data_IF_633978677892
#
_entry.id   IF_633978677892
#
_cell.length_a   1.000
_cell.length_b   1.000
_cell.length_c   1.000
_cell.angle_alpha   90.00
_cell.angle_beta   90.00
_cell.angle_gamma   90.00
#
_symmetry.space_group_name_H-M   'P 1'
#
loop_
_entity.id
_entity.type
_entity.pdbx_description
1 polymer ?
#
# COMPACT_ATOMS: atom_id res chain seq x y z
N UNK A 1 6.73 -5.69 -4.24
CA UNK A 1 8.40 -6.34 -4.20
C UNK A 1 7.86 -5.60 -2.54
N UNK A 2 8.08 -4.35 -2.45
CA UNK A 2 8.40 -4.00 -0.54
C UNK A 2 7.87 -5.36 0.18
N UNK A 3 6.79 -5.17 0.36
CA UNK A 3 6.03 -6.68 1.09
C UNK A 3 6.74 -7.88 1.21
N UNK A 4 7.04 -8.42 -0.06
CA UNK A 4 8.08 -9.39 -0.46
C UNK A 4 9.61 -9.30 0.49
N UNK A 5 10.00 -8.13 -0.18
CA UNK A 5 11.23 -7.97 0.44
C UNK A 5 11.82 -7.67 1.78
N UNK A 6 10.25 -7.15 2.71
CA UNK A 6 10.31 -7.25 4.17
C UNK A 6 10.13 -8.17 4.92
N UNK A 7 9.36 -9.07 4.06
CA UNK A 7 8.95 -10.69 4.65
C UNK A 7 10.32 -11.26 4.85
N UNK A 8 11.42 -11.37 3.70
CA UNK A 8 12.27 -11.79 4.32
C UNK A 8 13.63 -11.54 4.58
N UNK A 9 13.23 -10.56 5.55
CA UNK A 9 14.05 -9.95 6.88
C UNK A 9 14.45 -10.82 7.97
N UNK A 10 15.02 -10.82 8.73
CA UNK A 10 15.19 -10.82 10.47
C UNK A 10 14.48 -9.69 10.84
N UNK A 11 13.14 -9.75 11.20
CA UNK A 11 12.85 -9.31 12.78
C UNK A 11 11.64 -8.10 12.06
N UNK A 12 10.75 -8.08 12.91
CA UNK A 12 9.33 -6.95 12.96
C UNK A 12 9.55 -5.42 12.61
N UNK A 13 10.93 -5.11 12.98
CA UNK A 13 11.32 -3.56 12.74
C UNK A 13 11.75 -3.19 11.54
N UNK A 14 12.11 -4.20 10.52
CA UNK A 14 12.93 -4.02 9.43
C UNK A 14 11.77 -4.54 8.56
N UNK A 15 10.69 -5.43 9.27
CA UNK A 15 9.57 -5.92 8.17
C UNK A 15 8.67 -4.39 8.26
N UNK A 16 8.23 -4.22 9.28
CA UNK A 16 7.48 -2.64 9.35
C UNK A 16 8.09 -1.59 8.27
N UNK A 17 9.17 -1.34 8.54
CA UNK A 17 10.22 -0.51 7.44
C UNK A 17 10.09 -0.72 6.04
N UNK A 18 9.98 -1.51 5.62
CA UNK A 18 9.27 -2.29 4.18
C UNK A 18 7.37 -2.12 4.01
N UNK A 19 7.27 -2.20 4.67
CA UNK A 19 5.70 -2.57 4.79
C UNK A 19 4.59 -0.69 4.89
N UNK A 20 6.18 0.60 5.55
CA UNK A 20 6.30 1.94 5.26
C UNK A 20 5.96 1.90 3.81
N UNK A 21 7.10 1.30 3.28
CA UNK A 21 7.18 1.85 2.06
C UNK A 21 5.89 1.25 0.97
N UNK A 22 5.69 0.03 1.22
CA UNK A 22 4.59 -0.55 0.23
C UNK A 22 3.16 0.49 0.48
N UNK A 23 3.13 0.94 2.04
CA UNK A 23 1.82 1.61 2.31
C UNK A 23 1.98 3.27 1.30
N UNK A 24 3.35 3.88 1.30
CA UNK A 24 3.72 4.75 0.61
C UNK A 24 3.40 4.92 -0.89
N UNK A 25 3.66 3.55 -1.46
CA UNK A 25 3.62 3.23 -2.94
C UNK A 25 2.02 3.40 -2.84
N UNK A 26 1.69 2.57 -2.19
CA UNK A 26 -0.31 2.38 -2.90
C UNK A 26 -0.85 3.68 -2.58
N UNK A 27 -0.32 5.03 -1.69
CA UNK A 27 -1.09 6.21 -1.74
C UNK A 27 -0.68 6.56 -3.24
N UNK A 28 0.67 6.76 -3.32
CA UNK A 28 1.10 7.52 -4.35
C UNK A 28 0.71 7.16 -5.91
N UNK A 29 0.08 5.58 -5.82
CA UNK A 29 -0.40 4.85 -7.03
C UNK A 29 -2.03 5.79 -7.07
N UNK A 30 -2.51 5.79 -5.75
CA UNK A 30 -3.73 6.29 -5.70
C UNK A 30 -3.76 7.98 -6.50
N UNK A 31 -2.80 8.90 -6.19
CA UNK A 31 -2.58 9.97 -6.54
C UNK A 31 -2.44 10.30 -8.71
N UNK A 32 -1.57 9.24 -8.66
CA UNK A 32 -1.57 9.21 -10.28
C UNK A 32 -2.77 8.18 -10.76
N UNK A 33 -3.66 7.53 -10.07
CA UNK A 33 -4.92 6.93 -11.25
C UNK A 33 -5.65 8.70 -11.47
N UNK A 34 -5.94 9.43 -10.54
CA UNK A 34 -6.50 10.63 -10.84
C UNK A 34 -5.70 11.63 -11.75
N UNK A 35 -4.65 11.63 -12.25
CA UNK A 35 -3.86 12.26 -13.46
C UNK A 35 -4.48 11.18 -14.17
N UNK A 36 -4.19 9.97 -14.55
CA UNK A 36 -4.78 8.84 -15.97
C UNK A 36 -6.09 9.18 -15.95
N UNK A 37 -7.21 9.40 -15.17
CA UNK A 37 -8.49 9.56 -15.43
C UNK A 37 -8.47 10.54 -15.83
N UNK A 38 -7.84 11.49 -15.38
CA UNK A 38 -8.23 13.24 -15.94
C UNK A 38 -7.73 13.33 -17.36
N UNK A 39 -6.14 12.76 -17.95
CA UNK A 39 -5.62 12.24 -19.08
C UNK A 39 -6.78 11.45 -19.79
N UNK A 40 -8.06 10.90 -19.13
CA UNK A 40 -8.71 9.92 -20.11
C UNK A 40 -8.03 8.74 -20.47
N UNK A 41 -7.00 8.33 -19.95
CA UNK A 41 -6.42 6.82 -20.30
C UNK A 41 -7.31 5.90 -18.90
N UNK A 42 -8.17 6.05 -18.57
CA UNK A 42 -8.78 5.34 -17.62
C UNK A 42 -10.53 5.95 -17.52
N UNK A 43 -11.62 5.25 -17.79
CA UNK A 43 -12.73 5.79 -17.41
C UNK A 43 -13.29 5.50 -16.07
N UNK A 44 -14.18 6.55 -15.32
CA UNK A 44 -14.32 6.42 -14.00
C UNK A 44 -15.02 4.84 -13.39
N UNK A 45 -15.44 3.81 -14.20
CA UNK A 45 -15.72 2.60 -13.38
C UNK A 45 -13.86 1.63 -13.19
N UNK A 46 -13.15 1.60 -14.22
CA UNK A 46 -12.00 1.50 -14.09
C UNK A 46 -10.99 2.57 -12.99
N UNK A 47 -11.20 3.92 -12.99
CA UNK A 47 -10.52 4.52 -11.96
C UNK A 47 -11.29 4.21 -10.11
N UNK A 48 -12.31 3.81 -10.13
CA UNK A 48 -12.65 3.54 -8.84
C UNK A 48 -12.71 2.32 -8.18
N UNK A 49 -12.66 1.47 -9.40
CA UNK A 49 -12.02 -0.10 -9.62
C UNK A 49 -10.45 -0.21 -8.64
N UNK A 50 -9.54 0.45 -9.36
CA UNK A 50 -8.44 0.61 -8.87
C UNK A 50 -7.97 1.01 -7.67
N UNK A 51 -8.78 2.70 -7.30
CA UNK A 51 -8.85 3.44 -6.53
C UNK A 51 -8.95 2.65 -5.12
N UNK A 52 -10.40 1.65 -5.38
CA UNK A 52 -10.73 0.46 -3.68
C UNK A 52 -9.63 0.08 -3.73
N UNK A 53 -9.22 -0.74 -4.79
CA UNK A 53 -8.09 -2.08 -4.26
C UNK A 53 -6.95 -1.15 -4.08
N UNK A 54 -6.40 0.30 -4.75
CA UNK A 54 -4.89 0.82 -3.37
C UNK A 54 -5.47 1.33 -1.87
N UNK A 55 -6.86 2.00 -2.17
CA UNK A 55 -7.27 2.23 -0.65
C UNK A 55 -7.32 0.84 0.26
N UNK A 56 -8.00 0.00 -0.46
CA UNK A 56 -7.82 -1.36 0.69
C UNK A 56 -7.13 -1.94 1.20
N UNK A 57 -6.00 -2.07 0.24
CA UNK A 57 -4.38 -2.30 0.14
C UNK A 57 -3.63 -1.32 1.28
N UNK A 58 -3.72 -0.18 1.10
CA UNK A 58 -3.25 0.52 2.02
C UNK A 58 -3.79 0.62 3.42
N UNK A 59 -5.16 -0.05 3.80
CA UNK A 59 -5.72 0.03 4.79
C UNK A 59 -5.44 -1.47 5.68
N UNK A 60 -5.21 -2.58 4.83
CA UNK A 60 -4.28 -3.86 5.39
C UNK A 60 -2.82 -3.63 5.68
N UNK A 61 -2.13 -3.06 4.52
CA UNK A 61 -0.74 -2.97 5.12
C UNK A 61 -0.89 -1.82 6.70
N UNK A 62 -1.17 -0.90 6.78
CA UNK A 62 -1.51 -0.17 8.04
C UNK A 62 -2.04 -0.50 9.25
N UNK A 63 -2.94 -1.82 9.02
CA UNK A 63 -3.28 -2.87 10.36
C UNK A 63 -2.18 -3.56 10.49
N UNK A 64 -1.45 -4.15 9.53
CA UNK A 64 -0.42 -5.29 9.97
C UNK A 64 0.57 -4.73 10.57
N UNK A 65 1.54 -3.24 9.85
CA UNK A 65 2.04 -2.73 10.85
C UNK A 65 1.99 -2.91 12.55
N UNK A 66 0.32 -1.82 12.39
CA UNK A 66 0.11 -1.95 13.88
C UNK A 66 0.07 -3.30 14.66
N UNK A 67 -0.39 -4.53 14.09
CA UNK A 67 0.22 -5.77 14.45
C UNK A 67 1.30 -5.74 14.89
N UNK A 68 1.97 -5.80 14.27
CA UNK A 68 3.29 -6.43 14.36
C UNK A 68 4.12 -5.40 15.55
N UNK A 69 4.13 -3.74 15.39
CA UNK A 69 4.22 -3.08 16.78
C UNK A 69 3.89 -3.52 17.89
N UNK A 70 2.66 -3.85 17.70
CA UNK A 70 1.91 -4.94 19.35
C UNK A 70 2.54 -6.11 19.58
N UNK A 71 2.54 -6.59 18.79
CA UNK A 71 3.38 -8.35 19.27
C UNK A 71 4.83 -8.01 19.23
N UNK A 72 5.42 -7.34 19.46
CA UNK A 72 7.09 -6.88 19.81
C UNK A 72 7.42 -7.28 21.42
N UNK A 73 6.21 -7.68 22.54
CA UNK A 73 6.28 -7.22 23.79
C UNK A 73 5.65 -8.64 24.53
#
# INVERSE_FOLDING_TARGET
SNIAEGFGREGNADFVRFLKIAKGSACEFRSQLYNLLDAGYIDRPGFDRLYSKAENTERLIGGFINYLLQSTH
#
